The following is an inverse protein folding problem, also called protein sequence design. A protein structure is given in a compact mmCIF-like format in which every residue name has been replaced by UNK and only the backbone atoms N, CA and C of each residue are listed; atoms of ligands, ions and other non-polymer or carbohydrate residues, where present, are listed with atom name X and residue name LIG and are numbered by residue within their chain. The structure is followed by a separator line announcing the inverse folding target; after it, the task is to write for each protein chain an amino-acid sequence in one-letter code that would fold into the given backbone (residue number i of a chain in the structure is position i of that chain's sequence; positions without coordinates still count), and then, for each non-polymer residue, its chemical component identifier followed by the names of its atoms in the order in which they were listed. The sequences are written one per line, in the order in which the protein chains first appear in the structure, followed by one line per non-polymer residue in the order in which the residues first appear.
data_IF_024988562269
#
_entry.id   IF_024988562269
#
_cell.length_a   1.000
_cell.length_b   1.000
_cell.length_c   1.000
_cell.angle_alpha   90.00
_cell.angle_beta   90.00
_cell.angle_gamma   90.00
#
_symmetry.space_group_name_H-M   'P 1'
#
loop_
_entity.id
_entity.type
_entity.pdbx_description
1 polymer ?
#
# COMPACT_ATOMS: atom_id res chain seq x y z
N UNK A 1 20.45 -86.42 7.31
CA UNK A 1 21.08 -85.49 6.88
C UNK A 1 21.09 -84.59 5.85
N UNK A 2 20.75 -83.86 5.16
CA UNK A 2 20.60 -83.12 4.17
C UNK A 2 20.85 -81.59 4.44
N UNK A 3 21.86 -81.33 3.74
CA UNK A 3 22.56 -80.20 3.84
C UNK A 3 21.66 -79.22 2.65
N UNK A 4 21.04 -78.37 2.92
CA UNK A 4 20.36 -77.41 2.26
C UNK A 4 21.20 -76.41 1.78
N UNK A 5 21.43 -76.18 0.18
CA UNK A 5 22.34 -74.95 -0.32
C UNK A 5 21.69 -73.81 0.16
N UNK A 6 22.60 -73.22 0.89
CA UNK A 6 22.47 -71.23 0.71
C UNK A 6 22.43 -70.85 -0.93
N UNK A 7 21.63 -70.45 -0.99
CA UNK A 7 21.74 -69.93 -2.99
C UNK A 7 22.13 -68.76 -2.57
N UNK A 8 23.73 -68.27 -3.42
CA UNK A 8 24.10 -66.91 -2.94
C UNK A 8 23.04 -65.50 -3.75
N UNK A 9 22.96 -64.66 -3.55
CA UNK A 9 21.89 -63.64 -3.71
C UNK A 9 22.59 -62.93 -5.65
N UNK A 10 21.68 -62.88 -6.17
CA UNK A 10 22.30 -62.73 -7.50
C UNK A 10 22.79 -61.28 -7.48
N UNK A 11 23.79 -61.09 -7.96
CA UNK A 11 24.64 -60.05 -8.39
C UNK A 11 23.84 -58.84 -9.59
N UNK A 12 23.70 -57.68 -9.27
CA UNK A 12 22.82 -57.04 -9.89
C UNK A 12 23.42 -56.49 -11.46
N UNK A 13 22.67 -56.80 -12.50
CA UNK A 13 23.52 -55.85 -13.86
C UNK A 13 23.80 -54.67 -13.82
N UNK A 14 24.83 -53.97 -14.44
CA UNK A 14 25.00 -52.53 -14.22
C UNK A 14 23.62 -51.74 -14.44
N UNK A 15 23.36 -50.50 -14.00
CA UNK A 15 22.07 -49.98 -13.45
C UNK A 15 21.15 -50.56 -12.73
N UNK A 16 20.90 -52.02 -12.04
CA UNK A 16 20.12 -52.14 -11.23
C UNK A 16 20.39 -51.86 -9.74
N UNK A 17 22.26 -50.74 -9.46
CA UNK A 17 22.33 -50.39 -8.10
C UNK A 17 20.72 -49.44 -7.75
N UNK A 18 19.92 -48.80 -9.02
CA UNK A 18 19.18 -47.65 -8.90
C UNK A 18 17.74 -48.06 -7.98
N UNK A 19 17.39 -49.61 -8.14
CA UNK A 19 16.72 -50.70 -7.37
C UNK A 19 16.87 -50.98 -6.24
N UNK A 20 18.46 -51.03 -5.28
CA UNK A 20 19.01 -51.58 -4.54
C UNK A 20 19.05 -50.64 -3.38
N UNK A 21 18.58 -49.07 -3.94
CA UNK A 21 18.94 -47.84 -3.13
C UNK A 21 18.00 -46.92 -3.88
N UNK A 22 16.89 -47.11 -3.38
CA UNK A 22 15.74 -46.04 -4.07
C UNK A 22 15.98 -44.44 -2.74
N UNK A 23 16.59 -43.78 -4.18
CA UNK A 23 16.04 -42.14 -3.61
C UNK A 23 14.56 -41.81 -3.34
N UNK A 24 13.86 -41.85 -3.90
CA UNK A 24 12.98 -41.06 -4.57
C UNK A 24 11.30 -41.84 -3.41
N UNK A 25 10.92 -41.29 -2.94
CA UNK A 25 9.64 -41.83 -1.98
C UNK A 25 8.93 -42.70 -2.17
N UNK A 26 8.24 -42.43 -3.41
CA UNK A 26 7.24 -43.49 -4.72
C UNK A 26 7.79 -44.31 -4.84
N UNK A 27 9.41 -44.95 -5.47
CA UNK A 27 9.33 -45.52 -5.32
C UNK A 27 10.27 -46.82 -4.24
N UNK A 28 10.75 -45.87 -3.35
CA UNK A 28 10.84 -46.95 -2.19
C UNK A 28 9.85 -47.58 -1.75
N UNK A 29 8.57 -46.91 -1.68
CA UNK A 29 7.46 -47.51 -1.15
C UNK A 29 6.64 -48.82 -2.00
N UNK A 30 7.28 -48.74 -3.28
CA UNK A 30 6.72 -49.63 -4.70
C UNK A 30 7.62 -50.90 -3.93
N UNK A 31 9.43 -50.81 -4.23
CA UNK A 31 10.22 -51.81 -3.73
C UNK A 31 9.65 -52.65 -2.09
N UNK A 32 9.37 -51.70 -1.20
CA UNK A 32 9.69 -52.19 0.17
C UNK A 32 7.72 -52.86 0.40
N UNK A 33 6.92 -52.77 -0.92
CA UNK A 33 5.61 -53.59 -0.92
C UNK A 33 6.03 -54.74 -1.86
N UNK A 34 7.15 -54.74 -3.07
CA UNK A 34 7.51 -55.58 -3.81
C UNK A 34 8.34 -56.79 -2.75
N UNK A 35 9.33 -56.23 -2.49
CA UNK A 35 9.81 -57.32 -1.45
C UNK A 35 8.96 -58.02 -0.29
N UNK A 36 7.65 -57.33 0.64
CA UNK A 36 6.91 -58.11 1.32
C UNK A 36 6.42 -58.64 0.71
N UNK A 37 5.42 -58.55 -0.18
CA UNK A 37 4.51 -59.07 -0.84
C UNK A 37 4.31 -60.26 -2.20
N UNK A 38 5.90 -59.82 -2.72
CA UNK A 38 6.25 -60.82 -4.06
C UNK A 38 7.87 -61.52 -3.02
N UNK A 39 8.65 -61.19 -2.96
CA UNK A 39 9.46 -62.08 -2.57
C UNK A 39 9.40 -62.40 -0.88
N UNK A 40 8.35 -62.32 -0.26
CA UNK A 40 8.12 -62.66 0.89
C UNK A 40 8.62 -62.33 2.09
N UNK A 41 9.52 -61.83 2.22
CA UNK A 41 10.81 -61.16 3.07
C UNK A 41 9.71 -60.99 4.37
N UNK A 42 10.49 -61.02 5.34
CA UNK A 42 9.63 -60.77 6.62
C UNK A 42 9.30 -59.24 6.80
N UNK A 43 8.36 -58.72 7.45
CA UNK A 43 7.91 -57.35 7.41
C UNK A 43 9.34 -56.36 8.83
N UNK A 44 9.91 -56.74 9.50
CA UNK A 44 11.23 -56.41 9.83
C UNK A 44 12.41 -56.61 9.05
N UNK A 45 12.98 -57.62 8.31
CA UNK A 45 13.94 -57.35 7.42
C UNK A 45 13.39 -56.14 6.19
N UNK A 46 12.18 -56.14 5.61
CA UNK A 46 12.06 -55.24 4.57
C UNK A 46 11.91 -53.39 5.42
N UNK A 47 11.34 -53.48 6.40
CA UNK A 47 11.04 -52.51 7.17
C UNK A 47 12.20 -51.61 7.61
N UNK A 48 13.52 -52.08 8.08
CA UNK A 48 14.74 -52.13 8.64
C UNK A 48 15.85 -51.73 6.80
N UNK A 49 14.99 -52.31 6.14
CA UNK A 49 16.05 -52.62 4.48
C UNK A 49 15.55 -51.31 3.79
N UNK A 50 14.36 -50.66 4.12
CA UNK A 50 13.91 -49.48 3.45
C UNK A 50 13.62 -48.42 4.52
N UNK A 51 14.30 -48.33 5.77
CA UNK A 51 14.34 -47.31 6.57
C UNK A 51 12.76 -46.94 7.21
N UNK A 52 11.76 -47.96 7.29
CA UNK A 52 10.27 -47.77 7.36
C UNK A 52 10.62 -48.32 9.34
N UNK A 53 9.39 -48.17 10.13
CA UNK A 53 8.98 -48.83 11.01
C UNK A 53 7.95 -49.94 10.68
N UNK A 54 7.93 -51.56 11.25
CA UNK A 54 7.33 -52.34 11.38
C UNK A 54 6.10 -51.78 10.81
N UNK A 55 5.32 -51.19 11.75
CA UNK A 55 3.89 -50.56 11.59
C UNK A 55 3.64 -49.71 10.93
N UNK A 56 4.86 -48.85 10.37
CA UNK A 56 4.27 -48.00 8.71
C UNK A 56 4.81 -48.88 7.41
N UNK A 57 5.44 -50.39 7.54
CA UNK A 57 5.05 -50.94 6.44
C UNK A 57 4.29 -51.65 6.64
N UNK A 58 3.38 -52.14 7.76
CA UNK A 58 1.97 -52.44 7.75
C UNK A 58 0.98 -51.75 7.21
N UNK A 59 0.86 -50.50 7.68
CA UNK A 59 0.43 -49.62 7.24
C UNK A 59 0.15 -49.61 5.58
N UNK A 60 1.07 -49.17 5.21
CA UNK A 60 1.59 -49.28 3.77
C UNK A 60 0.95 -50.44 3.16
N UNK A 61 1.18 -51.66 3.04
CA UNK A 61 0.83 -52.54 3.18
C UNK A 61 -0.95 -53.37 3.02
N UNK A 62 -1.28 -52.21 4.13
CA UNK A 62 -2.93 -52.00 4.23
C UNK A 62 -3.30 -51.15 3.38
N UNK A 63 -3.20 -49.94 3.35
CA UNK A 63 -3.65 -48.89 2.07
C UNK A 63 -3.53 -49.57 0.88
N UNK A 64 -2.28 -50.28 0.28
CA UNK A 64 -2.16 -50.65 -1.04
C UNK A 64 -3.21 -51.84 -0.99
N UNK A 65 -3.91 -52.92 -0.08
CA UNK A 65 -4.78 -53.47 0.16
C UNK A 65 -6.08 -53.04 -0.26
N UNK A 66 -6.13 -51.77 0.10
CA UNK A 66 -6.92 -51.25 -0.13
C UNK A 66 -7.42 -50.20 -1.23
N UNK A 67 -6.56 -49.97 -2.43
CA UNK A 67 -6.73 -50.05 -3.92
C UNK A 67 -5.51 -48.49 -4.02
N UNK A 68 -5.21 -48.47 -2.82
CA UNK A 68 -3.67 -47.09 -3.44
C UNK A 68 -2.51 -47.46 -4.12
N UNK A 69 -2.77 -47.60 -5.55
CA UNK A 69 -1.69 -48.09 -6.39
C UNK A 69 -1.18 -46.57 -7.25
N UNK A 70 -1.09 -46.17 -6.58
CA UNK A 70 -0.45 -44.35 -7.51
C UNK A 70 1.49 -44.50 -7.49
N UNK A 71 1.68 -45.66 -8.54
CA UNK A 71 3.54 -45.44 -8.17
C UNK A 71 3.82 -45.11 -9.70
N UNK A 72 3.27 -44.81 -10.92
CA UNK A 72 3.29 -44.81 -12.00
C UNK A 72 2.30 -43.69 -12.90
N UNK A 73 2.57 -42.70 -12.88
CA UNK A 73 1.58 -41.76 -13.32
C UNK A 73 1.70 -41.44 -14.93
N UNK A 74 0.68 -42.12 -15.51
CA UNK A 74 0.95 -42.11 -17.11
C UNK A 74 0.41 -40.55 -17.34
N UNK A 75 1.40 -39.75 -18.10
CA UNK A 75 1.20 -38.48 -18.31
C UNK A 75 -0.32 -38.10 -19.11
N UNK A 76 -1.30 -37.54 -18.82
CA UNK A 76 -2.63 -37.50 -19.82
C UNK A 76 -2.08 -36.10 -20.35
N UNK A 77 -2.14 -36.46 -22.02
CA UNK A 77 -1.72 -35.43 -23.02
C UNK A 77 -2.65 -34.12 -22.76
N UNK A 78 -2.30 -32.83 -22.67
CA UNK A 78 -3.32 -31.74 -22.30
C UNK A 78 -4.23 -31.72 -23.61
N UNK A 79 -5.40 -30.45 -23.53
CA UNK A 79 -6.17 -30.73 -24.47
C UNK A 79 -5.50 -29.88 -25.95
N UNK A 80 -4.95 -30.61 -26.86
CA UNK A 80 -4.62 -30.26 -28.07
C UNK A 80 -4.80 -28.86 -28.76
N UNK A 81 -6.30 -28.67 -28.32
CA UNK A 81 -6.64 -27.49 -28.66
C UNK A 81 -7.24 -26.32 -27.97
N UNK A 82 -6.92 -25.36 -28.62
CA UNK A 82 -7.35 -23.69 -27.60
C UNK A 82 -8.33 -22.85 -28.36
N UNK A 83 -9.50 -23.12 -28.27
CA UNK A 83 -10.74 -22.71 -29.25
C UNK A 83 -10.97 -21.10 -29.02
N UNK A 84 -10.14 -20.66 -28.00
CA UNK A 84 -10.17 -19.36 -26.87
C UNK A 84 -9.01 -18.48 -27.62
N UNK A 85 -7.97 -19.41 -27.64
CA UNK A 85 -6.40 -18.83 -28.60
C UNK A 85 -7.01 -18.56 -29.80
N UNK A 86 -7.40 -19.41 -30.79
CA UNK A 86 -7.61 -19.46 -31.87
C UNK A 86 -9.05 -18.36 -32.72
N UNK A 87 -9.85 -18.65 -31.74
CA UNK A 87 -10.99 -17.26 -31.93
C UNK A 87 -10.02 -15.42 -31.62
N UNK A 88 -9.36 -15.02 -31.03
CA UNK A 88 -8.78 -14.13 -30.73
C UNK A 88 -7.12 -14.16 -31.58
N UNK A 89 -6.61 -15.17 -32.40
CA UNK A 89 -5.70 -14.93 -32.90
C UNK A 89 -5.59 -13.72 -33.94
N UNK A 90 -6.45 -13.90 -34.93
CA UNK A 90 -6.82 -13.20 -36.11
C UNK A 90 -6.73 -11.18 -35.85
N UNK A 91 -7.52 -11.37 -34.66
CA UNK A 91 -7.35 -10.18 -33.51
C UNK A 91 -6.18 -9.51 -32.95
N UNK A 92 -5.78 -10.26 -32.58
CA UNK A 92 -4.27 -10.18 -31.64
C UNK A 92 -3.14 -9.63 -32.61
N UNK A 93 -3.02 -10.51 -33.67
CA UNK A 93 -1.91 -9.97 -34.89
C UNK A 93 -2.40 -8.65 -35.58
N UNK A 94 -3.68 -8.26 -35.98
CA UNK A 94 -4.35 -7.46 -36.37
C UNK A 94 -3.52 -5.86 -35.77
N UNK A 95 -3.99 -6.01 -33.87
CA UNK A 95 -3.74 -5.22 -32.87
C UNK A 95 -2.30 -4.94 -33.18
N UNK A 96 -1.37 -6.34 -32.35
CA UNK A 96 -0.31 -6.01 -32.24
C UNK A 96 0.69 -5.33 -34.21
N UNK A 97 -0.04 -5.80 -34.97
CA UNK A 97 0.71 -5.03 -36.49
C UNK A 97 0.18 -3.33 -36.09
N UNK A 98 -0.78 -3.71 -35.37
CA UNK A 98 -1.56 -1.86 -35.46
C UNK A 98 -0.13 -0.89 -34.04
N UNK A 99 0.82 -1.89 -33.51
CA UNK A 99 1.58 -1.22 -32.29
C UNK A 99 1.25 -1.10 -31.18
N UNK A 100 -0.41 -1.84 -31.09
CA UNK A 100 -0.27 -2.43 -29.35
C UNK A 100 0.02 -3.29 -28.54
N UNK A 101 0.10 -2.79 -27.33
CA UNK A 101 0.69 -3.89 -26.18
C UNK A 101 0.15 -4.69 -25.78
N UNK A 102 0.46 -5.64 -25.09
CA UNK A 102 -0.12 -7.16 -24.66
C UNK A 102 -1.31 -6.39 -23.32
N UNK A 103 -0.73 -6.05 -22.91
CA UNK A 103 -2.17 -4.46 -21.72
C UNK A 103 -3.55 -4.42 -22.70
N UNK A 104 -2.83 -3.41 -23.83
CA UNK A 104 -3.69 -2.78 -24.81
C UNK A 104 -4.89 -3.92 -25.65
N UNK A 105 -4.05 -4.69 -26.04
CA UNK A 105 -4.75 -5.95 -26.79
C UNK A 105 -5.71 -6.77 -25.93
N UNK A 106 -5.58 -7.32 -24.58
CA UNK A 106 -6.00 -7.84 -23.83
C UNK A 106 -7.48 -6.83 -23.76
N UNK A 107 -7.80 -5.61 -23.46
CA UNK A 107 -8.44 -4.70 -23.25
C UNK A 107 -9.51 -4.65 -24.40
N UNK A 108 -8.74 -4.58 -25.20
CA UNK A 108 -9.61 -4.78 -26.60
C UNK A 108 -10.57 -5.83 -26.85
N UNK A 109 -9.87 -7.05 -26.61
CA UNK A 109 -10.06 -8.39 -26.33
C UNK A 109 -11.10 -8.50 -25.76
N UNK A 110 -11.25 -7.96 -23.81
CA UNK A 110 -12.32 -8.22 -23.69
C UNK A 110 -13.65 -7.21 -23.74
N UNK A 111 -13.22 -6.00 -24.31
CA UNK A 111 -14.57 -4.89 -25.00
C UNK A 111 -15.36 -5.63 -26.33
N UNK A 112 -14.48 -7.04 -26.71
CA UNK A 112 -14.85 -7.74 -27.87
C UNK A 112 -15.44 -8.94 -27.38
N UNK A 113 -15.40 -9.34 -26.38
CA UNK A 113 -16.11 -10.66 -25.43
C UNK A 113 -15.28 -11.82 -26.26
N UNK A 114 -13.81 -11.56 -26.66
CA UNK A 114 -13.00 -12.49 -26.55
C UNK A 114 -11.53 -12.33 -25.80
N UNK A 115 -12.06 -12.46 -24.66
CA UNK A 115 -11.38 -12.46 -23.54
C UNK A 115 -10.12 -13.31 -23.40
N UNK A 116 -8.51 -12.81 -23.44
CA UNK A 116 -7.67 -13.84 -23.04
C UNK A 116 -6.49 -13.71 -22.33
N UNK A 117 -6.00 -14.18 -21.78
CA UNK A 117 -4.96 -13.71 -20.61
C UNK A 117 -3.77 -13.07 -21.05
N UNK A 118 -2.95 -12.60 -20.35
CA UNK A 118 -1.90 -11.94 -20.73
C UNK A 118 -0.88 -12.89 -21.69
N UNK A 119 -0.61 -14.28 -20.74
CA UNK A 119 0.08 -15.35 -21.49
C UNK A 119 -0.51 -15.81 -22.69
N UNK A 120 -1.18 -15.56 -22.54
CA UNK A 120 -2.06 -16.50 -24.01
C UNK A 120 -1.82 -15.07 -25.44
N UNK A 121 -2.13 -14.48 -24.79
CA UNK A 121 -1.68 -12.95 -25.92
C UNK A 121 -0.17 -13.07 -26.38
N UNK A 122 0.78 -13.00 -25.54
CA UNK A 122 2.30 -13.15 -25.26
C UNK A 122 2.24 -14.74 -26.45
N UNK A 123 2.24 -15.82 -26.31
CA UNK A 123 2.05 -17.18 -27.00
C UNK A 123 1.74 -16.36 -28.23
N UNK A 124 0.94 -16.06 -28.82
CA UNK A 124 0.25 -15.93 -29.79
C UNK A 124 0.95 -14.99 -30.75
N UNK A 125 1.44 -14.05 -30.10
CA UNK A 125 2.59 -12.96 -30.40
C UNK A 125 3.83 -13.55 -30.81
N UNK A 126 4.25 -14.22 -29.85
CA UNK A 126 5.68 -15.06 -30.31
C UNK A 126 5.53 -15.98 -30.97
N UNK A 127 4.22 -16.79 -31.41
CA UNK A 127 4.30 -17.71 -32.56
C UNK A 127 4.35 -16.90 -33.71
N UNK A 128 3.83 -16.04 -33.83
CA UNK A 128 4.22 -15.29 -35.12
C UNK A 128 5.31 -14.09 -35.30
N UNK A 129 5.87 -14.27 -34.70
CA UNK A 129 7.35 -13.68 -34.71
C UNK A 129 7.96 -12.26 -34.47
N UNK A 130 6.44 -11.61 -34.03
CA UNK A 130 6.80 -10.47 -33.78
C UNK A 130 7.30 -9.94 -32.44
N UNK A 131 8.70 -9.10 -33.13
CA UNK A 131 9.97 -8.61 -32.27
C UNK A 131 9.05 -8.20 -30.86
N UNK A 132 9.93 -7.89 -30.00
CA UNK A 132 9.63 -6.76 -28.73
C UNK A 132 9.27 -5.44 -29.37
N UNK A 133 7.80 -4.69 -29.03
CA UNK A 133 7.52 -3.43 -28.93
C UNK A 133 8.59 -2.20 -28.23
N UNK A 134 9.76 -1.21 -29.16
CA UNK A 134 10.39 -0.60 -28.21
C UNK A 134 9.63 0.17 -27.93
N UNK A 135 9.96 0.73 -26.91
CA UNK A 135 9.22 1.98 -26.11
C UNK A 135 9.26 3.43 -26.53
N UNK A 136 7.64 3.10 -26.57
CA UNK A 136 6.82 4.13 -27.48
C UNK A 136 7.43 5.69 -27.48
N UNK A 137 7.63 6.51 -28.22
CA UNK A 137 8.38 7.92 -28.21
C UNK A 137 6.88 8.45 -27.33
N UNK A 138 7.83 9.68 -26.39
CA UNK A 138 7.07 10.52 -25.34
C UNK A 138 6.17 10.84 -25.93
N UNK A 139 6.17 11.74 -27.26
CA UNK A 139 5.21 12.42 -27.72
C UNK A 139 3.64 11.16 -28.02
N UNK A 140 3.71 10.44 -28.07
CA UNK A 140 3.17 9.47 -28.27
C UNK A 140 2.77 8.94 -27.34
N UNK A 141 3.40 8.53 -26.30
CA UNK A 141 2.54 8.08 -24.78
C UNK A 141 1.12 8.18 -24.49
N UNK A 142 0.37 9.61 -25.16
CA UNK A 142 -0.52 10.10 -24.27
C UNK A 142 -0.43 9.99 -22.82
N UNK A 143 -1.22 11.09 -22.42
CA UNK A 143 -0.79 11.50 -21.20
C UNK A 143 -1.12 10.00 -20.01
N UNK A 144 -0.37 10.65 -19.09
CA UNK A 144 -0.68 8.95 -17.91
C UNK A 144 -2.12 8.47 -17.67
N UNK A 145 -2.47 7.36 -17.75
CA UNK A 145 -3.90 6.94 -17.39
C UNK A 145 -4.56 7.79 -16.38
N UNK A 146 -5.20 8.94 -16.30
CA UNK A 146 -5.42 9.55 -15.08
C UNK A 146 -6.90 8.48 -14.32
N UNK A 147 -6.77 7.46 -13.25
CA UNK A 147 -7.98 7.10 -12.84
C UNK A 147 -8.90 8.12 -13.07
N UNK A 148 -10.40 7.94 -13.61
CA UNK A 148 -11.38 9.09 -13.36
C UNK A 148 -12.02 8.96 -12.38
N UNK A 149 -11.44 10.07 -11.18
CA UNK A 149 -11.87 9.92 -9.83
C UNK A 149 -13.23 10.67 -10.05
N UNK A 150 -14.16 10.43 -9.11
CA UNK A 150 -15.29 10.63 -9.01
C UNK A 150 -15.72 12.05 -8.63
N UNK A 151 -16.32 13.07 -9.20
CA UNK A 151 -17.03 14.62 -8.48
C UNK A 151 -17.01 14.56 -7.37
N UNK A 152 -15.94 15.12 -6.95
CA UNK A 152 -16.28 15.63 -5.25
C UNK A 152 -17.44 16.45 -5.52
N UNK A 153 -18.50 16.07 -4.23
CA UNK A 153 -19.63 17.17 -3.59
C UNK A 153 -19.55 16.36 -2.37
N UNK A 154 -20.65 17.40 -1.38
CA UNK A 154 -21.04 16.52 0.19
C UNK A 154 -21.68 15.50 -0.05
N UNK A 155 -21.43 14.75 0.99
CA UNK A 155 -21.61 13.16 0.98
C UNK A 155 -23.54 13.51 1.18
N UNK A 156 -24.49 12.76 0.27
CA UNK A 156 -25.56 12.12 0.33
C UNK A 156 -25.98 10.59 1.32
N UNK A 157 -26.39 10.80 2.39
CA UNK A 157 -26.21 9.79 3.19
C UNK A 157 -27.87 9.08 2.93
N UNK A 158 -29.04 9.48 1.94
CA UNK A 158 -30.05 9.04 1.31
C UNK A 158 -29.42 7.92 0.27
N UNK A 159 -28.22 8.57 -0.35
CA UNK A 159 -27.53 7.43 -1.44
C UNK A 159 -26.63 6.14 -1.20
N UNK A 160 -26.07 7.11 0.52
CA UNK A 160 -24.82 6.31 0.86
C UNK A 160 -25.42 4.55 1.28
N UNK A 161 -24.16 3.48 0.67
CA UNK A 161 -24.56 2.64 0.64
C UNK A 161 -24.66 2.26 1.89
N UNK A 162 -25.32 1.23 2.10
CA UNK A 162 -25.46 0.34 3.88
C UNK A 162 -23.97 -0.14 4.68
N UNK A 163 -23.21 -1.03 3.32
CA UNK A 163 -21.88 -1.17 4.01
C UNK A 163 -20.74 -0.74 2.72
N UNK A 164 -20.16 -0.34 2.91
CA UNK A 164 -18.77 -0.10 2.36
C UNK A 164 -17.74 -0.73 2.69
N UNK A 165 -16.63 -1.11 1.88
CA UNK A 165 -15.37 -1.65 2.18
C UNK A 165 -14.47 -0.36 2.05
N UNK A 166 -13.41 -0.39 3.25
CA UNK A 166 -12.85 1.09 3.41
C UNK A 166 -11.90 0.88 4.15
N UNK A 167 -10.27 1.42 3.56
CA UNK A 167 -8.88 1.10 4.03
C UNK A 167 -8.66 2.04 5.39
N UNK A 168 -9.40 3.02 5.66
CA UNK A 168 -9.62 4.16 6.64
C UNK A 168 -10.08 4.71 7.33
N UNK A 169 -11.23 3.24 7.85
CA UNK A 169 -12.18 3.86 9.15
C UNK A 169 -11.88 3.79 10.24
N UNK A 170 -10.23 3.80 10.47
CA UNK A 170 -9.50 4.54 11.82
C UNK A 170 -9.94 5.95 11.86
N UNK A 171 -10.10 6.75 10.42
CA UNK A 171 -10.01 8.41 10.69
C UNK A 171 -11.23 8.37 11.44
N UNK A 172 -12.43 7.79 11.77
CA UNK A 172 -13.60 7.78 12.24
C UNK A 172 -13.41 8.13 13.56
N UNK A 173 -12.51 7.70 13.98
CA UNK A 173 -11.89 7.45 15.79
C UNK A 173 -11.98 8.60 16.09
N UNK A 174 -11.46 9.74 15.09
CA UNK A 174 -11.02 10.94 15.65
C UNK A 174 -12.40 12.01 15.53
N UNK A 175 -13.12 11.50 15.28
CA UNK A 175 -14.47 12.44 15.07
C UNK A 175 -15.09 12.79 16.06
N UNK A 176 -15.28 11.95 17.79
CA UNK A 176 -15.13 12.52 18.77
C UNK A 176 -14.41 14.04 19.43
N UNK A 177 -12.88 13.42 19.38
CA UNK A 177 -12.35 14.83 19.71
C UNK A 177 -12.52 15.94 18.88
N UNK A 178 -12.65 15.67 17.57
CA UNK A 178 -12.71 17.44 16.44
C UNK A 178 -14.08 17.59 16.85
N UNK A 179 -15.24 16.87 17.50
CA UNK A 179 -15.91 17.26 17.92
C UNK A 179 -16.24 17.75 19.61
N UNK A 180 -15.27 17.69 20.09
CA UNK A 180 -14.92 17.93 21.66
C UNK A 180 -14.41 19.14 21.66
N UNK A 181 -13.66 19.48 20.60
CA UNK A 181 -12.56 20.74 20.22
C UNK A 181 -13.43 22.25 19.43
N UNK A 182 -15.21 21.68 18.94
CA UNK A 182 -15.81 22.28 18.19
C UNK A 182 -15.58 23.15 16.83
N UNK A 183 -14.16 21.85 16.25
CA UNK A 183 -13.87 22.13 14.59
C UNK A 183 -14.64 23.26 13.76
N UNK A 184 -15.72 22.90 13.40
CA UNK A 184 -16.92 23.80 12.83
C UNK A 184 -16.36 25.17 13.07
N UNK A 185 -16.57 25.26 14.62
CA UNK A 185 -16.69 26.69 14.98
C UNK A 185 -15.36 27.37 14.85
N UNK A 186 -14.31 26.78 14.87
CA UNK A 186 -13.12 27.19 15.13
C UNK A 186 -12.95 27.43 13.31
N UNK A 187 -13.10 26.80 12.34
CA UNK A 187 -13.09 27.02 10.98
C UNK A 187 -13.89 27.77 10.45
N UNK A 188 -15.00 28.36 10.47
CA UNK A 188 -15.85 29.53 10.66
C UNK A 188 -15.48 31.13 11.37
N UNK A 189 -14.52 30.92 12.65
CA UNK A 189 -14.10 31.80 13.42
C UNK A 189 -12.94 32.30 12.88
N UNK A 190 -12.13 31.68 12.26
CA UNK A 190 -11.02 31.88 11.40
C UNK A 190 -11.40 32.25 9.98
N UNK A 191 -12.74 31.96 9.83
CA UNK A 191 -13.33 32.43 8.15
C UNK A 191 -12.78 31.41 7.09
N UNK A 192 -11.87 30.33 7.01
CA UNK A 192 -11.52 29.39 6.27
C UNK A 192 -12.09 29.12 4.98
N UNK A 193 -12.06 29.43 3.58
CA UNK A 193 -12.90 29.26 2.71
C UNK A 193 -13.20 28.31 1.94
N UNK A 194 -14.50 28.30 1.70
CA UNK A 194 -15.26 27.04 1.20
C UNK A 194 -15.54 27.51 -0.62
N UNK A 195 -16.27 26.44 -1.12
CA UNK A 195 -16.61 26.55 -2.27
C UNK A 195 -18.37 25.65 -2.53
N UNK A 196 -18.57 26.02 -3.50
CA UNK A 196 -20.32 25.80 -3.69
C UNK A 196 -20.28 24.55 -3.71
N UNK A 197 -19.26 23.60 -4.35
CA UNK A 197 -19.18 22.76 -3.78
C UNK A 197 -18.50 21.79 -2.68
N UNK A 198 -17.35 22.74 -1.84
CA UNK A 198 -16.51 21.74 -0.69
C UNK A 198 -16.89 22.64 -0.15
N UNK A 199 -17.36 22.47 1.23
CA UNK A 199 -17.69 23.18 2.25
C UNK A 199 -16.33 23.37 3.01
N UNK A 200 -15.83 24.73 3.76
CA UNK A 200 -14.49 25.05 4.11
C UNK A 200 -13.78 24.09 5.42
N UNK A 201 -14.83 23.23 6.26
CA UNK A 201 -14.55 22.48 7.08
C UNK A 201 -14.64 21.05 6.50
N UNK A 202 -14.70 20.51 4.86
CA UNK A 202 -14.42 19.39 4.43
C UNK A 202 -13.40 19.82 3.74
N UNK A 203 -12.57 20.82 3.23
CA UNK A 203 -11.47 20.91 2.75
C UNK A 203 -10.45 20.67 4.00
N UNK A 204 -11.03 21.63 5.45
CA UNK A 204 -9.32 21.18 6.17
C UNK A 204 -9.34 19.46 6.32
N UNK A 205 -10.64 19.09 7.05
CA UNK A 205 -11.02 17.50 6.94
C UNK A 205 -10.08 16.61 5.84
N UNK A 206 -10.14 17.18 4.62
CA UNK A 206 -9.52 16.38 3.66
C UNK A 206 -7.83 16.31 3.64
N UNK A 207 -7.71 17.48 4.08
CA UNK A 207 -6.34 17.26 4.26
C UNK A 207 -6.09 16.41 5.59
N UNK A 208 -6.76 16.76 6.56
CA UNK A 208 -6.11 16.20 8.10
C UNK A 208 -6.30 14.70 7.72
N UNK A 209 -7.29 14.48 6.47
CA UNK A 209 -7.08 13.00 6.51
C UNK A 209 -6.09 12.10 6.16
N UNK A 210 -5.38 13.29 4.93
CA UNK A 210 -4.13 12.78 4.47
C UNK A 210 -3.23 12.62 5.24
N UNK A 211 -3.03 13.73 6.40
CA UNK A 211 -1.58 13.46 7.49
C UNK A 211 -1.98 12.30 8.57
N UNK A 212 -3.69 12.34 8.97
CA UNK A 212 -3.72 11.03 9.74
C UNK A 212 -3.63 9.41 8.75
N UNK A 213 -3.72 9.62 7.55
CA UNK A 213 -3.85 8.54 6.84
C UNK A 213 -1.90 8.34 6.18
N UNK A 214 -1.53 8.59 6.97
CA UNK A 214 -0.06 8.89 6.33
C UNK A 214 0.52 8.89 5.31
N UNK A 215 -0.71 9.93 4.60
CA UNK A 215 0.22 10.43 2.94
C UNK A 215 0.85 11.19 2.70
N UNK A 216 2.00 11.23 2.27
CA UNK A 216 3.43 12.35 2.75
C UNK A 216 3.52 13.32 1.46
N UNK A 217 2.18 13.30 0.73
CA UNK A 217 1.90 14.48 0.04
C UNK A 217 0.52 14.68 -0.34
N UNK A 218 0.17 16.20 -0.71
CA UNK A 218 -1.21 16.40 -0.86
C UNK A 218 -1.10 15.72 -2.47
N UNK A 219 -0.12 15.58 -3.03
CA UNK A 219 0.00 15.14 -4.81
C UNK A 219 -0.30 13.54 -5.04
N UNK A 220 -0.12 12.75 -3.56
CA UNK A 220 -0.81 11.83 -3.25
C UNK A 220 -2.02 11.18 -3.25
N UNK A 221 -3.12 11.99 -3.12
CA UNK A 221 -4.32 12.35 -2.69
C UNK A 221 -4.84 10.98 -3.49
N UNK A 222 -4.66 10.99 -4.81
CA UNK A 222 -4.94 10.14 -5.66
C UNK A 222 -4.92 8.35 -5.22
N UNK A 223 -4.43 8.34 -4.18
CA UNK A 223 -4.14 7.04 -3.51
C UNK A 223 -5.23 6.60 -2.49
N UNK A 224 -6.04 7.64 -2.28
CA UNK A 224 -6.79 7.37 -1.08
C UNK A 224 -8.16 8.38 -1.67
N UNK A 225 -8.14 9.04 -2.68
CA UNK A 225 -9.22 10.18 -2.78
C UNK A 225 -10.53 8.77 -3.05
N UNK A 226 -10.68 7.68 -3.70
CA UNK A 226 -11.78 7.12 -3.94
C UNK A 226 -12.34 5.59 -2.53
N UNK A 227 -11.45 6.47 -1.58
CA UNK A 227 -11.98 5.85 0.01
C UNK A 227 -13.13 6.03 0.33
N UNK A 228 -14.16 5.02 0.31
CA UNK A 228 -15.23 5.59 1.50
C UNK A 228 -15.34 6.32 2.54
N UNK A 229 -14.44 5.49 3.74
CA UNK A 229 -14.00 6.29 4.63
C UNK A 229 -13.44 7.37 5.47
N UNK A 230 -12.40 7.73 3.76
CA UNK A 230 -11.24 8.63 4.31
C UNK A 230 -12.19 9.92 3.70
N UNK A 231 -13.09 9.65 2.85
CA UNK A 231 -14.55 10.60 1.98
C UNK A 231 -15.71 10.87 3.25
N UNK A 232 -16.17 9.96 4.07
CA UNK A 232 -16.86 9.95 4.75
C UNK A 232 -16.58 11.05 6.07
N UNK A 233 -15.09 10.31 6.37
CA UNK A 233 -14.37 11.73 7.64
C UNK A 233 -14.57 12.27 7.17
N UNK A 234 -14.42 13.26 5.88
CA UNK A 234 -14.28 14.11 5.36
C UNK A 234 -15.89 15.30 5.33
N UNK A 235 -16.84 14.57 5.34
CA UNK A 235 -18.03 14.01 4.61
C UNK A 235 -18.49 14.98 3.24
N UNK A 236 -17.72 13.95 2.39
CA UNK A 236 -17.47 13.85 0.87
C UNK A 236 -18.23 12.68 0.65
N UNK A 237 -18.56 12.50 -1.12
CA UNK A 237 -18.63 11.50 -1.42
C UNK A 237 -17.12 10.68 -2.28
N UNK A 238 -16.33 11.98 -2.36
CA UNK A 238 -14.64 11.86 -2.84
C UNK A 238 -13.64 12.50 -2.15
N UNK A 239 -12.46 12.24 -1.63
CA UNK A 239 -11.88 13.47 -1.70
C UNK A 239 -11.23 14.25 -2.55
N UNK A 240 -11.25 15.73 -2.54
CA UNK A 240 -11.05 16.58 -3.30
C UNK A 240 -9.30 15.53 -4.09
N UNK A 241 -9.27 16.27 -5.76
CA UNK A 241 -8.44 15.72 -6.16
C UNK A 241 -6.90 17.01 -5.97
N UNK A 242 -6.29 16.28 -6.56
CA UNK A 242 -4.75 17.31 -6.10
C UNK A 242 -4.49 18.64 -6.31
N UNK A 243 -5.09 19.21 -7.74
CA UNK A 243 -5.44 20.51 -7.99
C UNK A 243 -6.35 21.28 -7.04
N UNK A 244 -7.65 20.71 -6.76
CA UNK A 244 -8.40 21.27 -6.03
C UNK A 244 -7.63 21.60 -4.27
N UNK A 245 -7.07 20.85 -4.19
CA UNK A 245 -6.22 21.21 -2.95
C UNK A 245 -5.29 21.66 -2.81
N UNK A 246 -4.39 21.79 -3.95
CA UNK A 246 -3.45 22.78 -4.09
C UNK A 246 -3.93 24.29 -4.48
N UNK A 247 -5.19 24.32 -5.20
CA UNK A 247 -5.59 25.44 -5.47
C UNK A 247 -6.23 26.53 -3.88
N UNK A 248 -6.75 25.47 -3.04
CA UNK A 248 -7.51 25.41 -1.97
C UNK A 248 -6.01 25.86 -1.07
N UNK A 249 -4.81 25.48 -0.90
CA UNK A 249 -3.96 25.90 -0.13
C UNK A 249 -3.15 27.58 -0.76
N UNK A 250 -3.37 27.95 -1.87
CA UNK A 250 -3.03 29.20 -2.02
C UNK A 250 -3.92 30.08 -1.65
N UNK A 251 -5.53 29.66 -1.12
CA UNK A 251 -6.28 30.50 -0.77
C UNK A 251 -5.93 30.44 0.26
N UNK A 252 -4.99 30.26 1.52
CA UNK A 252 -5.29 30.14 2.95
C UNK A 252 -3.83 31.75 3.07
N UNK A 253 -4.47 32.38 4.39
CA UNK A 253 -3.46 33.87 4.60
C UNK A 253 -2.98 33.37 5.65
N UNK A 254 -1.75 34.01 6.07
CA UNK A 254 -1.48 34.14 7.16
C UNK A 254 -2.46 35.02 8.53
N UNK A 255 -2.97 35.63 8.40
CA UNK A 255 -4.06 35.72 9.16
C UNK A 255 -5.35 34.94 9.47
N UNK A 256 -5.55 34.35 8.57
CA UNK A 256 -6.88 32.82 8.42
C UNK A 256 -5.84 32.22 9.82
N UNK A 257 -5.00 31.76 9.29
CA UNK A 257 -4.06 30.44 10.17
C UNK A 257 -3.73 30.78 11.34
N UNK A 258 -3.69 32.26 11.80
CA UNK A 258 -3.46 33.17 13.07
C UNK A 258 -4.61 33.13 14.32
N UNK A 259 -5.64 33.27 12.91
CA UNK A 259 -7.07 33.27 13.92
C UNK A 259 -7.48 31.65 14.31
N UNK A 260 -7.19 30.66 13.41
CA UNK A 260 -7.81 29.43 13.61
C UNK A 260 -6.52 29.10 14.78
N UNK A 261 -5.35 28.94 14.67
CA UNK A 261 -4.64 28.50 16.23
C UNK A 261 -4.73 29.23 17.37
N UNK A 262 -5.26 30.73 16.84
CA UNK A 262 -5.94 31.36 18.21
C UNK A 262 -7.14 30.52 19.12
N UNK A 263 -7.95 30.56 17.98
CA UNK A 263 -9.55 29.76 18.45
C UNK A 263 -9.22 28.10 18.70
N UNK A 264 -7.99 27.66 18.20
CA UNK A 264 -7.62 26.50 18.30
C UNK A 264 -7.16 25.99 20.04
N UNK A 265 -6.65 27.12 20.28
CA UNK A 265 -5.45 27.40 21.75
C UNK A 265 -6.74 27.55 23.13
N UNK A 266 -8.19 27.94 22.41
CA UNK A 266 -9.11 28.30 23.67
C UNK A 266 -9.64 27.30 23.42
N UNK A 267 -9.98 26.59 22.39
CA UNK A 267 -10.69 25.01 22.33
C UNK A 267 -9.83 23.97 23.32
N UNK A 268 -8.43 24.37 23.23
CA UNK A 268 -7.86 23.30 24.06
C UNK A 268 -7.35 23.55 25.25
N UNK A 269 -7.35 24.79 25.72
CA UNK A 269 -7.03 25.33 27.34
C UNK A 269 -8.46 25.00 27.94
N UNK A 270 -10.13 24.96 27.48
CA UNK A 270 -10.85 24.40 27.85
C UNK A 270 -11.05 23.26 27.97
N UNK A 271 -10.58 22.45 27.12
CA UNK A 271 -10.33 20.77 27.20
C UNK A 271 -9.19 20.26 28.30
N UNK A 272 -8.37 21.10 28.79
CA UNK A 272 -7.27 20.67 29.29
C UNK A 272 -6.15 20.30 28.80
N UNK A 273 -5.94 20.39 27.74
CA UNK A 273 -4.88 19.91 26.59
C UNK A 273 -3.77 21.16 26.40
N UNK A 274 -3.88 21.46 27.37
CA UNK A 274 -2.81 23.16 27.23
C UNK A 274 -2.72 23.19 28.95
N UNK A 275 -1.09 22.89 29.38
CA UNK A 275 -1.43 23.28 30.66
C UNK A 275 -0.48 24.51 31.18
N UNK A 276 0.05 25.27 30.28
CA UNK A 276 0.62 26.74 30.62
C UNK A 276 1.62 27.10 31.31
N UNK A 277 2.29 26.28 32.22
CA UNK A 277 3.37 25.89 32.78
C UNK A 277 4.80 26.58 32.09
N UNK A 278 5.25 25.81 31.14
CA UNK A 278 6.48 26.00 30.68
C UNK A 278 6.45 25.98 29.15
N UNK A 279 7.03 26.40 28.60
CA UNK A 279 7.58 26.63 27.12
C UNK A 279 8.18 26.02 26.31
N UNK A 280 8.69 25.15 25.33
CA UNK A 280 9.67 24.81 24.92
C UNK A 280 9.56 25.63 23.20
N UNK A 281 10.34 26.67 23.65
CA UNK A 281 10.65 27.95 22.25
C UNK A 281 12.26 27.34 21.19
N UNK A 282 11.09 27.42 20.03
CA UNK A 282 12.69 27.07 18.85
C UNK A 282 12.76 27.86 17.20
N UNK A 283 13.22 27.94 17.04
CA UNK A 283 13.84 28.65 15.87
C UNK A 283 14.39 27.56 14.56
N UNK A 284 13.29 26.87 13.94
CA UNK A 284 13.76 26.21 12.70
C UNK A 284 14.09 27.18 11.16
N UNK A 285 15.00 26.76 11.00
CA UNK A 285 15.14 27.35 9.28
C UNK A 285 14.99 26.33 8.16
N UNK A 286 13.75 26.59 7.71
CA UNK A 286 13.39 25.40 6.66
C UNK A 286 14.24 25.83 5.43
N UNK A 287 15.24 24.80 5.15
CA UNK A 287 15.48 25.55 3.73
C UNK A 287 14.68 25.85 2.43
N UNK A 288 15.31 26.69 1.90
CA UNK A 288 14.86 26.86 0.45
C UNK A 288 15.83 26.66 -1.01
N UNK A 289 15.55 25.99 -1.81
CA UNK A 289 16.00 25.04 -3.08
C UNK A 289 15.85 26.09 -4.34
N UNK A 290 14.56 27.28 -4.40
CA UNK A 290 14.83 28.12 -5.84
C UNK A 290 15.48 29.06 -5.93
N UNK A 291 15.89 29.59 -7.01
CA UNK A 291 16.53 30.81 -7.14
C UNK A 291 16.00 32.08 -6.90
N UNK A 292 14.95 31.81 -6.00
CA UNK A 292 14.20 33.27 -5.39
C UNK A 292 15.00 34.27 -4.79
N UNK A 293 15.06 35.63 -4.95
CA UNK A 293 16.24 36.35 -4.42
C UNK A 293 15.85 37.26 -3.31
N UNK A 294 14.51 36.93 -3.11
CA UNK A 294 13.95 37.73 -1.69
C UNK A 294 14.25 36.96 -0.49
N UNK A 295 15.17 35.26 -0.30
CA UNK A 295 14.87 35.03 1.10
C UNK A 295 16.50 35.36 1.90
N UNK A 296 16.63 35.56 3.31
CA UNK A 296 17.46 35.84 3.77
C UNK A 296 18.46 34.02 4.29
N UNK A 297 19.68 34.53 4.75
CA UNK A 297 20.29 33.76 5.01
C UNK A 297 20.69 33.18 6.04
N UNK A 298 20.02 32.50 6.98
CA UNK A 298 19.68 31.74 8.44
C UNK A 298 21.15 30.98 8.57
N UNK A 299 21.07 30.74 10.07
CA UNK A 299 22.34 29.62 10.27
C UNK A 299 21.29 28.03 10.39
N UNK A 300 21.89 27.00 9.23
CA UNK A 300 21.38 25.49 9.53
C UNK A 300 22.13 24.57 10.30
N UNK A 301 21.57 24.20 11.26
CA UNK A 301 22.77 23.49 12.14
C UNK A 301 23.13 22.26 11.46
N UNK A 302 22.34 21.29 11.32
CA UNK A 302 22.62 20.16 10.36
C UNK A 302 23.99 20.14 8.86
N UNK A 303 24.01 21.37 8.87
CA UNK A 303 25.36 21.67 7.49
C UNK A 303 26.64 22.45 7.88
N UNK A 304 26.30 23.19 9.29
CA UNK A 304 26.94 23.78 10.07
C UNK A 304 26.84 25.11 9.17
N UNK A 305 26.45 25.48 8.15
CA UNK A 305 26.58 26.49 7.30
C UNK A 305 24.89 27.59 6.95
N UNK A 306 25.48 28.76 6.79
CA UNK A 306 24.21 29.78 6.42
C UNK A 306 23.77 29.83 5.36
N UNK A 307 22.79 29.68 4.81
CA UNK A 307 22.04 29.35 3.33
C UNK A 307 20.48 29.65 3.37
N UNK A 308 20.27 30.01 2.44
CA UNK A 308 18.96 31.09 1.94
C UNK A 308 17.95 29.63 2.76
N UNK A 309 16.73 30.72 3.52
CA UNK A 309 16.11 29.10 4.41
C UNK A 309 14.67 30.39 4.71
N UNK A 310 13.69 29.70 4.97
CA UNK A 310 12.83 29.96 6.02
C UNK A 310 13.33 30.36 7.39
N UNK A 311 13.01 31.40 8.21
CA UNK A 311 12.95 30.99 9.69
C UNK A 311 11.32 31.06 10.53
N UNK A 312 11.38 29.43 10.82
CA UNK A 312 10.25 29.61 11.22
C UNK A 312 10.11 29.74 13.10
N UNK A 313 9.80 29.87 13.66
CA UNK A 313 9.56 29.65 15.10
C UNK A 313 8.19 28.75 15.66
N UNK A 314 8.45 28.19 16.59
CA UNK A 314 7.62 27.80 16.93
C UNK A 314 7.38 28.12 18.41
N UNK A 315 6.32 27.81 19.63
CA UNK A 315 6.11 27.71 20.84
C UNK A 315 5.30 26.21 21.05
N UNK A 316 6.14 25.10 21.87
CA UNK A 316 5.05 23.96 22.75
C UNK A 316 4.73 23.96 23.90
N UNK A 317 3.71 23.68 24.32
CA UNK A 317 3.08 23.19 25.87
C UNK A 317 4.62 22.13 26.18
N UNK A 318 5.79 22.50 26.94
CA UNK A 318 6.65 21.42 27.68
C UNK A 318 5.79 20.05 28.01
N UNK A 319 5.16 19.71 28.73
CA UNK A 319 4.11 18.92 29.32
C UNK A 319 3.29 18.24 28.03
N UNK A 320 2.45 18.84 27.74
CA UNK A 320 1.78 17.88 26.23
C UNK A 320 2.39 17.55 24.92
N UNK A 321 3.45 18.86 24.93
CA UNK A 321 4.02 18.82 23.55
C UNK A 321 2.70 19.56 22.47
N UNK A 322 1.88 20.12 22.63
CA UNK A 322 0.99 20.68 21.78
C UNK A 322 1.38 21.90 21.07
N UNK A 323 1.20 22.00 20.25
CA UNK A 323 1.90 23.49 19.34
C UNK A 323 0.47 24.87 19.58
N UNK A 324 1.47 25.24 20.42
CA UNK A 324 0.44 26.94 21.25
C UNK A 324 0.95 27.84 19.73
N UNK A 325 1.92 28.04 19.46
CA UNK A 325 2.45 29.30 18.73
C UNK A 325 3.47 29.07 17.17
N UNK A 326 3.22 29.67 16.38
CA UNK A 326 4.10 29.35 15.00
C UNK A 326 3.53 30.18 14.11
N UNK A 327 5.32 30.98 13.71
CA UNK A 327 5.01 32.10 12.65
C UNK A 327 6.35 31.35 11.49
N UNK A 328 5.99 31.75 10.70
CA UNK A 328 7.15 31.07 9.32
C UNK A 328 7.46 32.07 8.10
N UNK A 329 6.95 33.32 9.11
CA UNK A 329 7.47 34.79 7.68
C UNK A 329 8.41 35.43 8.38
N UNK A 330 9.47 34.90 9.45
CA UNK A 330 10.63 35.41 10.19
C UNK A 330 11.98 35.96 9.19
N UNK A 331 11.93 37.67 9.49
CA UNK A 331 12.66 38.10 8.87
C UNK A 331 13.99 38.40 10.07
N UNK A 332 15.51 38.24 9.97
CA UNK A 332 16.39 38.47 10.65
C UNK A 332 16.11 40.19 11.64
N UNK A 333 15.35 40.86 11.20
CA UNK A 333 15.51 42.16 11.77
C UNK A 333 14.33 41.67 12.22
N UNK A 334 13.64 40.88 12.84
CA UNK A 334 11.82 40.84 13.38
C UNK A 334 12.22 39.34 14.58
N UNK A 335 13.57 38.81 14.19
CA UNK A 335 13.89 37.63 14.59
C UNK A 335 13.70 37.75 16.37
N UNK A 336 14.67 38.67 16.73
CA UNK A 336 14.39 38.48 18.09
C UNK A 336 13.32 39.03 19.04
N UNK A 337 12.16 39.96 18.37
CA UNK A 337 11.01 40.26 18.53
C UNK A 337 9.81 39.17 18.91
N UNK A 338 10.21 37.93 18.15
CA UNK A 338 9.23 36.69 18.13
C UNK A 338 9.12 36.23 19.35
N UNK A 339 10.02 35.95 19.98
CA UNK A 339 9.87 35.43 21.58
C UNK A 339 8.72 36.65 22.29
N UNK A 340 8.66 37.81 22.44
CA UNK A 340 8.05 38.50 23.02
C UNK A 340 6.53 38.59 22.23
N UNK A 341 6.87 38.38 21.02
CA UNK A 341 5.30 38.07 20.08
C UNK A 341 4.71 37.01 20.89
N UNK A 342 5.44 35.95 20.82
CA UNK A 342 4.70 34.96 21.79
C UNK A 342 4.16 35.34 22.87
N UNK A 343 4.52 35.91 23.79
CA UNK A 343 4.39 36.60 25.28
C UNK A 343 2.98 36.97 24.85
N UNK A 344 3.09 38.22 23.93
CA UNK A 344 2.08 39.05 24.05
C UNK A 344 0.35 37.90 23.20
N UNK A 345 0.94 37.06 22.38
CA UNK A 345 -0.14 36.04 22.17
C UNK A 345 -0.67 35.48 23.14
N UNK A 346 0.32 34.13 23.79
CA UNK A 346 -0.48 33.87 25.44
C UNK A 346 -1.05 35.25 26.36
N UNK A 347 -0.41 35.65 27.10
CA UNK A 347 -0.69 37.19 27.42
C UNK A 347 -2.46 37.41 27.10
N UNK A 348 -2.97 37.40 25.35
CA UNK A 348 -3.88 37.51 24.64
C UNK A 348 -4.95 36.62 24.95
N UNK A 349 -4.54 35.08 25.52
CA UNK A 349 -5.10 33.64 25.19
C UNK A 349 -5.46 33.92 26.75
N UNK A 350 -4.82 34.24 27.59
CA UNK A 350 -4.96 33.69 29.44
C UNK A 350 -5.19 34.82 29.87
N UNK A 351 -4.42 35.92 29.82
CA UNK A 351 -4.25 37.22 30.27
C UNK A 351 -3.18 37.37 31.16
N UNK A 352 -2.27 36.22 31.21
CA UNK A 352 -1.32 36.35 31.96
C UNK A 352 -0.05 36.27 30.96
N UNK A 353 1.03 36.48 31.36
CA UNK A 353 2.20 36.50 30.63
C UNK A 353 2.65 34.55 30.61
N UNK A 354 3.36 34.30 30.44
CA UNK A 354 3.94 32.70 30.48
C UNK A 354 4.95 32.60 31.35
N UNK A 355 4.92 31.60 32.18
CA UNK A 355 5.80 31.26 33.57
C UNK A 355 6.82 31.73 33.67
#
# INVERSE_FOLDING_TARGET
MRIVQSARSPQPRPGGEFFARPADPTQRRYEALRAYLFERRSAAEVAAAFGYTVETLNSIVRDFRAGRREFFVSPRPGPKRAPAKERAHTRIVELRAAGHSIDEIALVLTREGMSLNRTGIAEVIAEEGFGRLWRRPEALRGAPRREQLPRTGVIDFERWPERVQTKHAGLLLCIPDLVALDLPAIVAAAGYPGTTVIPAISSILSLLALKLANIRRTSHVEDVATDHGAALFAGLSSLPKTTALTSYSYKLSHERQHAFLVALNHAMLGAGLIDGADFDLDFHAIMHWGEDAGLEKHYVPSRSQRTRSVLTFFAQDASTHNLIYANADISKATQAREVIAFCDHWRSLTGTDPG
#
